data_IF_761487231733
#
_entry.id   IF_761487231733
#
_cell.length_a   1.000
_cell.length_b   1.000
_cell.length_c   1.000
_cell.angle_alpha   90.00
_cell.angle_beta   90.00
_cell.angle_gamma   90.00
#
_symmetry.space_group_name_H-M   'P 1'
#
loop_
_entity.id
_entity.type
_entity.pdbx_description
1 polymer ?
#
# COMPACT_ATOMS: atom_id res chain seq x y z
N UNK A 1 5.62 -6.31 -31.83
CA UNK A 1 5.98 -4.42 -31.16
C UNK A 1 6.20 -4.98 -29.94
N UNK A 2 7.42 -4.27 -29.15
CA UNK A 2 7.60 -4.67 -27.51
C UNK A 2 6.76 -3.20 -26.91
N UNK A 3 5.65 -3.36 -26.59
CA UNK A 3 4.99 -2.65 -25.63
C UNK A 3 6.04 -2.21 -24.71
N UNK A 4 6.00 -1.12 -24.52
CA UNK A 4 7.41 -0.71 -23.46
C UNK A 4 6.35 -0.11 -21.57
N UNK A 5 5.91 -0.47 -21.13
CA UNK A 5 5.37 0.03 -20.07
C UNK A 5 5.85 0.74 -18.74
N UNK A 6 5.35 1.78 -18.43
CA UNK A 6 6.12 2.61 -17.24
C UNK A 6 5.43 2.17 -16.27
N UNK A 7 6.19 1.60 -15.30
CA UNK A 7 5.65 1.22 -13.84
C UNK A 7 6.61 1.74 -12.50
N UNK A 8 5.69 2.33 -11.51
CA UNK A 8 6.43 2.74 -10.42
C UNK A 8 5.42 1.93 -9.28
N UNK A 9 6.88 1.38 -8.20
CA UNK A 9 6.65 0.48 -7.14
C UNK A 9 6.35 1.48 -5.69
N UNK A 10 5.56 1.73 -5.44
CA UNK A 10 5.45 2.50 -3.76
C UNK A 10 5.00 1.89 -2.65
N UNK A 11 5.65 1.49 -1.76
CA UNK A 11 4.65 0.55 -0.51
C UNK A 11 4.13 1.48 0.41
N UNK A 12 2.89 1.57 0.47
CA UNK A 12 1.65 1.99 1.00
C UNK A 12 1.03 1.84 2.19
N UNK A 13 1.05 0.97 2.64
CA UNK A 13 0.66 0.19 3.48
C UNK A 13 1.68 -0.46 4.91
N UNK A 14 1.11 -0.52 6.01
CA UNK A 14 1.52 -0.84 7.13
C UNK A 14 3.40 -1.47 7.07
N UNK A 15 4.32 -0.89 8.17
CA UNK A 15 5.98 -0.95 7.81
C UNK A 15 6.20 -1.90 9.31
N UNK A 16 7.43 -2.42 8.83
CA UNK A 16 8.54 -3.34 9.91
C UNK A 16 9.32 -2.25 10.18
N UNK A 17 8.68 -1.07 11.06
CA UNK A 17 9.80 -0.68 12.02
C UNK A 17 9.49 -0.15 13.51
N UNK A 18 9.21 -1.02 14.46
CA UNK A 18 9.60 -1.64 15.73
C UNK A 18 8.31 -0.24 16.70
N UNK A 19 7.02 -1.46 16.61
CA UNK A 19 6.69 -2.87 16.69
C UNK A 19 6.24 -3.75 15.20
N UNK A 20 6.31 -3.08 14.44
CA UNK A 20 6.13 -3.80 12.84
C UNK A 20 4.61 -4.03 13.24
N UNK A 21 3.82 -3.44 12.29
CA UNK A 21 2.20 -4.08 11.98
C UNK A 21 2.65 -4.25 10.58
N UNK A 22 2.54 -6.02 10.27
CA UNK A 22 1.73 -5.83 8.99
C UNK A 22 0.61 -6.26 8.78
N UNK A 23 0.17 -6.13 7.37
CA UNK A 23 -1.43 -7.08 7.35
C UNK A 23 -0.92 -8.33 7.35
N UNK A 24 -2.39 -8.40 7.29
CA UNK A 24 -2.43 -9.82 8.16
C UNK A 24 -3.15 -10.94 6.42
N UNK A 25 -2.54 -11.65 6.93
CA UNK A 25 -2.55 -13.45 5.41
C UNK A 25 -3.49 -14.49 7.12
N UNK A 26 -4.44 -14.22 6.74
CA UNK A 26 -5.17 -15.48 7.33
C UNK A 26 -4.57 -17.03 6.97
N UNK A 27 -5.32 -18.39 8.12
CA UNK A 27 -5.03 -19.41 7.68
C UNK A 27 -5.49 -19.99 6.09
N UNK A 28 -6.36 -19.30 5.48
CA UNK A 28 -7.55 -19.77 3.93
C UNK A 28 -7.32 -18.66 3.09
N UNK A 29 -5.97 -17.94 3.63
CA UNK A 29 -5.05 -16.80 2.51
C UNK A 29 -5.90 -15.77 2.16
N UNK A 30 -7.15 -15.41 3.01
CA UNK A 30 -7.69 -14.04 3.15
C UNK A 30 -6.62 -13.08 3.41
N UNK A 31 -6.78 -11.93 2.76
CA UNK A 31 -5.43 -10.81 3.15
C UNK A 31 -6.64 -9.66 3.91
N UNK A 32 -6.25 -9.21 4.80
CA UNK A 32 -6.36 -8.11 5.80
C UNK A 32 -5.82 -6.83 5.66
N UNK A 33 -5.83 -6.08 4.22
CA UNK A 33 -4.53 -4.69 4.56
C UNK A 33 -5.11 -3.80 5.40
N UNK A 34 -4.25 -3.84 6.34
CA UNK A 34 -3.52 -2.49 7.16
C UNK A 34 -3.53 -0.92 6.50
N UNK A 35 -4.03 -0.23 6.71
CA UNK A 35 -3.56 1.13 5.78
C UNK A 35 -2.65 1.61 7.67
N UNK A 36 -1.25 2.52 6.61
CA UNK A 36 -0.77 3.34 8.28
C UNK A 36 -2.25 4.46 8.72
N UNK A 37 -1.10 4.27 9.99
CA UNK A 37 -2.03 5.40 10.81
C UNK A 37 -2.03 6.51 10.19
N UNK A 38 -3.15 7.57 9.97
CA UNK A 38 -3.52 9.09 9.98
C UNK A 38 -2.64 9.96 11.26
N UNK A 39 -1.58 10.98 10.96
CA UNK A 39 -1.07 11.53 11.84
C UNK A 39 -0.84 12.78 11.67
N UNK A 40 -1.95 13.43 10.79
CA UNK A 40 -1.92 14.60 10.63
C UNK A 40 -3.26 15.03 11.10
N UNK A 41 -3.45 16.17 11.91
CA UNK A 41 -4.81 16.63 12.38
C UNK A 41 -5.86 16.76 11.59
N UNK A 42 -7.03 15.80 11.56
CA UNK A 42 -8.00 16.13 11.09
C UNK A 42 -9.42 17.11 11.29
N UNK A 43 -10.03 17.52 10.56
CA UNK A 43 -10.90 18.37 10.95
C UNK A 43 -12.46 17.96 11.49
N UNK A 44 -12.53 16.47 10.18
CA UNK A 44 -13.83 15.71 10.64
C UNK A 44 -13.20 14.39 10.92
N UNK A 45 -13.39 13.01 11.40
CA UNK A 45 -12.82 11.89 11.14
C UNK A 45 -14.35 10.76 10.68
N UNK A 46 -14.32 10.77 9.27
CA UNK A 46 -15.72 9.69 8.63
C UNK A 46 -15.27 8.16 9.15
N UNK A 47 -16.40 7.98 9.01
CA UNK A 47 -16.48 6.43 9.56
C UNK A 47 -15.70 5.90 8.52
N UNK A 48 -15.68 6.00 7.54
CA UNK A 48 -14.32 5.15 6.29
C UNK A 48 -13.29 5.16 6.72
N UNK A 49 -13.02 6.48 7.50
CA UNK A 49 -11.34 6.61 8.42
C UNK A 49 -11.23 5.99 9.95
N UNK A 50 -12.62 5.17 10.49
CA UNK A 50 -12.37 5.49 11.91
C UNK A 50 -12.27 3.80 11.64
N UNK A 51 -11.08 2.68 12.50
CA UNK A 51 -10.77 2.16 12.23
C UNK A 51 -11.29 1.31 13.47
N UNK A 52 -12.50 1.50 14.13
CA UNK A 52 -13.39 1.00 14.60
C UNK A 52 -14.85 0.58 13.72
N UNK A 53 -14.79 1.40 12.95
CA UNK A 53 -16.09 1.25 12.05
C UNK A 53 -15.99 0.91 10.92
N UNK A 54 -14.61 0.34 10.26
CA UNK A 54 -14.32 -0.47 9.43
C UNK A 54 -14.35 -2.12 9.10
N UNK A 55 -15.32 -2.83 8.81
CA UNK A 55 -14.91 -3.83 9.30
C UNK A 55 -14.07 -4.89 8.24
N UNK A 56 -13.33 -5.53 8.65
CA UNK A 56 -12.47 -6.41 8.01
C UNK A 56 -13.28 -7.62 7.43
N UNK A 57 -13.19 -7.67 6.02
CA UNK A 57 -13.56 -8.74 5.52
C UNK A 57 -13.31 -10.11 5.25
N UNK A 58 -12.06 -10.57 6.03
CA UNK A 58 -11.57 -11.60 5.76
C UNK A 58 -12.30 -12.39 7.70
N UNK A 59 -12.20 -11.64 8.50
CA UNK A 59 -12.34 -11.74 10.18
C UNK A 59 -13.72 -11.48 10.52
N UNK A 60 -14.41 -10.18 10.40
CA UNK A 60 -15.78 -9.81 10.43
C UNK A 60 -15.27 -8.64 11.37
N UNK A 61 -13.92 -8.51 11.84
CA UNK A 61 -13.69 -7.77 13.13
C UNK A 61 -13.27 -6.52 12.60
N UNK A 62 -13.57 -5.12 13.38
CA UNK A 62 -13.15 -3.59 13.16
C UNK A 62 -11.58 -3.83 12.83
N UNK A 63 -11.28 -3.00 12.03
CA UNK A 63 -9.79 -2.47 11.81
C UNK A 63 -8.90 -2.51 13.29
N UNK A 64 -9.62 -1.65 13.85
CA UNK A 64 -8.91 -1.43 15.64
C UNK A 64 -8.01 -2.73 16.30
N UNK A 65 -9.18 -3.94 16.10
CA UNK A 65 -8.40 -5.05 16.66
C UNK A 65 -7.01 -5.25 16.31
N UNK A 66 -6.66 -4.93 15.04
CA UNK A 66 -5.05 -5.57 14.83
C UNK A 66 -4.43 -5.05 14.93
N UNK A 67 -4.39 -3.36 15.38
CA UNK A 67 -3.90 -2.01 16.44
C UNK A 67 -3.54 -2.40 17.64
N UNK A 68 -3.51 -3.31 18.31
CA UNK A 68 -3.94 -3.39 19.53
C UNK A 68 -2.16 -3.11 19.65
N UNK A 69 -1.30 -3.88 19.23
CA UNK A 69 0.33 -3.51 19.71
C UNK A 69 0.62 -2.60 18.80
N UNK A 70 -0.30 -1.70 18.58
CA UNK A 70 0.39 -0.49 17.58
C UNK A 70 1.20 0.57 18.59
N UNK A 71 2.31 1.06 18.51
CA UNK A 71 2.58 2.67 19.44
C UNK A 71 1.64 3.21 19.51
N UNK A 72 0.56 3.76 18.13
CA UNK A 72 -0.40 4.50 18.25
C UNK A 72 -1.64 3.75 18.08
N UNK A 73 -2.25 4.01 19.32
CA UNK A 73 -3.73 3.62 18.96
C UNK A 73 -4.38 4.98 18.03
N UNK A 74 -4.48 4.59 16.58
CA UNK A 74 -5.58 5.06 15.98
C UNK A 74 -6.86 5.59 16.08
N UNK A 75 -6.82 6.86 16.05
CA UNK A 75 -8.41 7.06 15.89
C UNK A 75 -8.33 7.51 14.60
N UNK A 76 -7.25 7.39 13.56
CA UNK A 76 -7.75 7.72 12.20
C UNK A 76 -6.89 6.99 11.11
N UNK A 77 -7.46 6.24 10.29
CA UNK A 77 -6.27 5.33 9.34
C UNK A 77 -5.98 6.43 8.15
N UNK A 78 -4.97 6.82 7.33
CA UNK A 78 -4.82 7.27 6.34
C UNK A 78 -5.60 6.10 5.40
N UNK A 79 -6.73 5.92 4.95
CA UNK A 79 -7.46 5.48 3.74
C UNK A 79 -7.03 5.46 2.65
N UNK A 80 -5.74 5.78 2.31
CA UNK A 80 -5.20 5.73 0.49
C UNK A 80 -3.91 4.79 0.77
N UNK A 81 -3.78 4.04 -0.51
CA UNK A 81 -4.25 4.41 -2.12
C UNK A 81 -5.92 3.68 -1.81
N UNK A 82 -6.71 3.86 -2.36
CA UNK A 82 -8.22 3.29 -2.89
C UNK A 82 -8.16 2.47 -4.25
N UNK A 83 -7.44 1.72 -4.34
CA UNK A 83 -7.53 0.78 -5.19
C UNK A 83 -9.01 0.38 -6.02
N UNK A 84 -9.82 0.19 -4.97
CA UNK A 84 -11.42 -0.17 -5.43
C UNK A 84 -12.01 1.60 -6.08
N UNK A 85 -11.38 2.06 -5.37
CA UNK A 85 -11.65 3.62 -6.17
C UNK A 85 -10.96 3.98 -7.69
N UNK A 86 -9.94 3.02 -7.64
CA UNK A 86 -9.19 3.69 -8.88
C UNK A 86 -8.24 5.42 -8.44
N UNK A 87 -7.77 5.51 -7.45
CA UNK A 87 -7.40 6.87 -7.06
C UNK A 87 -6.15 6.60 -5.94
N UNK A 88 -4.99 7.51 -5.71
CA UNK A 88 -4.06 7.48 -4.88
C UNK A 88 -3.91 9.15 -4.49
N UNK A 89 -3.62 9.33 -3.18
CA UNK A 89 -3.54 10.94 -3.36
C UNK A 89 -1.84 11.10 -2.06
N UNK A 90 -1.53 12.06 -2.37
CA UNK A 90 -0.03 12.21 -1.89
C UNK A 90 0.24 14.03 -1.74
N UNK A 91 0.75 14.39 -0.64
CA UNK A 91 1.29 15.56 -0.44
C UNK A 91 2.42 15.87 -1.67
N UNK A 92 1.99 17.44 -2.56
CA UNK A 92 2.94 17.81 -3.33
C UNK A 92 4.15 17.73 -3.25
N UNK A 93 4.98 17.58 -1.93
CA UNK A 93 6.22 17.79 -1.57
C UNK A 93 7.06 16.68 -1.05
N UNK A 94 5.84 15.41 -0.82
CA UNK A 94 6.42 14.13 -0.25
C UNK A 94 8.08 14.04 -1.04
N UNK A 95 7.67 13.96 -2.64
CA UNK A 95 8.14 13.33 -3.97
C UNK A 95 8.40 11.77 -4.07
N UNK A 96 7.49 11.17 -2.83
CA UNK A 96 7.68 9.52 -3.23
C UNK A 96 7.10 9.05 -4.65
N UNK A 97 6.15 10.05 -5.30
CA UNK A 97 6.23 9.53 -6.68
C UNK A 97 6.71 10.73 -7.62
N UNK A 98 7.21 10.60 -8.56
CA UNK A 98 7.89 11.03 -9.82
C UNK A 98 6.64 11.45 -10.62
N UNK A 99 5.87 12.34 -9.99
CA UNK A 99 4.53 12.44 -11.17
C UNK A 99 4.73 13.76 -11.98
N UNK A 100 5.57 14.28 -12.02
CA UNK A 100 5.73 15.30 -13.35
C UNK A 100 6.59 14.64 -14.93
N UNK A 101 7.10 13.10 -14.26
CA UNK A 101 7.03 12.35 -15.04
C UNK A 101 6.54 11.07 -15.48
N UNK A 102 5.02 11.16 -15.14
CA UNK A 102 3.88 10.08 -15.31
C UNK A 102 3.01 10.72 -16.32
N UNK A 103 2.82 9.40 -17.26
CA UNK A 103 1.72 9.57 -18.17
C UNK A 103 0.65 8.73 -17.83
N UNK A 104 -0.40 9.06 -18.92
CA UNK A 104 -1.64 8.04 -18.67
C UNK A 104 -0.89 6.62 -19.45
N UNK A 105 -1.42 6.05 -19.10
CA UNK A 105 -1.34 4.18 -18.89
C UNK A 105 -0.18 3.77 -18.03
N UNK A 106 0.91 4.71 -17.61
CA UNK A 106 1.67 4.34 -16.01
C UNK A 106 1.25 3.75 -15.46
N UNK A 107 1.56 2.57 -14.80
CA UNK A 107 1.57 1.79 -13.48
C UNK A 107 1.67 1.90 -12.27
N UNK A 108 0.66 2.59 -11.63
CA UNK A 108 1.34 2.61 -10.33
C UNK A 108 0.68 1.14 -9.28
N UNK A 109 1.96 0.60 -9.31
CA UNK A 109 2.18 -0.96 -8.15
C UNK A 109 2.25 -0.13 -6.46
N UNK A 110 1.24 -0.92 -5.95
CA UNK A 110 1.50 -0.70 -4.68
C UNK A 110 1.79 -1.94 -3.30
N UNK A 111 2.47 -1.80 -2.56
CA UNK A 111 3.14 -2.93 -2.09
C UNK A 111 2.60 -2.85 -0.71
N UNK A 112 3.00 -4.03 0.22
CA UNK A 112 2.39 -4.43 1.73
C UNK A 112 3.47 -5.18 2.20
N UNK A 113 3.65 -4.44 3.10
CA UNK A 113 4.40 -6.20 4.37
C UNK A 113 3.03 -7.03 4.61
N UNK A 114 3.01 -8.10 4.63
CA UNK A 114 2.59 -9.06 4.87
C UNK A 114 2.58 -9.89 5.40
N UNK A 115 2.39 -10.50 6.53
CA UNK A 115 2.63 -12.15 7.39
C UNK A 115 1.61 -12.79 7.52
N UNK A 116 1.76 -13.77 7.85
CA UNK A 116 1.21 -15.03 8.80
C UNK A 116 1.28 -15.34 9.66
N UNK A 117 0.35 -14.77 10.96
CA UNK A 117 0.14 -14.92 12.00
C UNK A 117 -0.68 -15.64 12.42
N UNK A 118 -0.43 -16.48 13.98
CA UNK A 118 -1.10 -17.30 14.34
C UNK A 118 -2.66 -17.00 14.90
N UNK A 119 -3.79 -17.53 15.01
CA UNK A 119 -5.45 -16.78 15.01
C UNK A 119 -5.21 -16.06 16.36
N UNK A 120 -4.86 -16.75 17.35
CA UNK A 120 -4.99 -16.27 18.58
C UNK A 120 -3.45 -14.93 19.37
N UNK A 121 -2.63 -14.60 18.43
CA UNK A 121 -1.54 -13.71 18.24
C UNK A 121 -2.45 -12.50 18.96
N UNK A 122 -3.61 -11.90 18.95
CA UNK A 122 -4.03 -10.53 19.02
C UNK A 122 -4.83 -10.78 20.74
N UNK A 123 -4.63 -11.87 21.28
CA UNK A 123 -4.86 -12.13 22.47
C UNK A 123 -3.73 -12.17 23.38
N UNK A 124 -2.19 -12.11 22.48
CA UNK A 124 -0.73 -12.30 23.19
C UNK A 124 -0.69 -11.27 23.61
N UNK A 125 0.02 -11.00 24.55
CA UNK A 125 0.87 -9.66 25.67
C UNK A 125 1.76 -9.75 24.34
N UNK A 126 1.70 -8.04 24.80
CA UNK A 126 3.25 -7.09 23.75
C UNK A 126 4.37 -7.93 24.16
N UNK A 127 5.21 -9.21 24.95
CA UNK A 127 6.25 -9.54 24.49
C UNK A 127 6.28 -10.95 23.98
N UNK A 128 5.15 -11.33 24.35
CA UNK A 128 4.34 -12.99 23.27
C UNK A 128 4.74 -12.33 21.89
N UNK A 129 3.61 -12.01 21.72
CA UNK A 129 4.10 -10.50 20.78
C UNK A 129 5.02 -10.29 19.80
N UNK A 130 5.74 -9.77 20.52
CA UNK A 130 7.49 -9.74 20.10
C UNK A 130 7.95 -11.11 20.00
N UNK A 131 8.01 -12.03 20.75
CA UNK A 131 8.42 -13.43 20.60
C UNK A 131 8.02 -14.29 18.78
N UNK A 132 6.43 -14.41 18.74
CA UNK A 132 5.79 -14.63 17.47
C UNK A 132 6.18 -14.09 16.29
N UNK A 133 6.57 -12.84 16.58
CA UNK A 133 7.56 -12.15 15.30
C UNK A 133 8.58 -12.65 14.88
N UNK A 134 9.19 -12.49 16.17
CA UNK A 134 10.37 -13.39 15.94
C UNK A 134 10.42 -14.50 15.24
N UNK A 135 9.41 -15.58 15.44
CA UNK A 135 9.58 -16.90 15.02
C UNK A 135 8.78 -16.92 13.50
N UNK A 136 7.57 -16.06 13.29
CA UNK A 136 6.98 -15.85 11.56
C UNK A 136 8.38 -15.18 11.13
N UNK A 137 8.95 -14.44 11.36
CA UNK A 137 10.55 -14.19 10.85
C UNK A 137 11.60 -15.48 10.00
N UNK A 138 11.67 -16.03 11.49
CA UNK A 138 12.79 -17.27 11.07
C UNK A 138 12.34 -18.19 10.10
N UNK A 139 10.65 -18.19 10.33
CA UNK A 139 10.05 -19.13 9.33
C UNK A 139 9.78 -18.71 7.88
N UNK A 140 10.47 -17.30 7.38
CA UNK A 140 10.23 -17.11 6.12
C UNK A 140 8.36 -16.50 6.00
N UNK A 141 7.41 -16.79 7.29
CA UNK A 141 5.93 -15.99 6.29
C UNK A 141 5.72 -14.49 7.09
N UNK A 142 7.01 -13.88 6.29
CA UNK A 142 6.60 -12.19 6.53
C UNK A 142 7.46 -12.12 5.41
N UNK A 143 7.12 -11.27 4.68
CA UNK A 143 7.41 -10.14 3.29
C UNK A 143 7.00 -8.90 2.75
N UNK A 144 7.58 -8.79 2.09
CA UNK A 144 6.81 -7.44 1.16
C UNK A 144 6.12 -8.02 -0.10
N UNK A 145 4.79 -7.68 -0.61
CA UNK A 145 3.90 -7.97 -1.54
C UNK A 145 3.24 -7.07 -2.94
N UNK A 146 3.52 -6.95 -3.61
CA UNK A 146 2.60 -6.60 -4.91
C UNK A 146 1.15 -6.55 -4.65
N UNK A 147 0.37 -6.00 -4.21
CA UNK A 147 -1.18 -5.99 -3.62
C UNK A 147 -2.40 -5.53 -4.80
N UNK A 148 -1.79 -4.80 -5.79
CA UNK A 148 -2.93 -4.13 -6.39
C UNK A 148 -1.65 -2.82 -7.21
N UNK A 149 -2.87 -1.85 -8.09
CA UNK A 149 -2.46 -0.79 -8.54
C UNK A 149 -3.23 0.12 -9.45
N UNK A 150 -2.87 0.83 -10.06
CA UNK A 150 -3.50 1.59 -10.46
C UNK A 150 -2.61 1.84 -11.75
N UNK A 151 -3.88 2.17 -12.69
CA UNK A 151 -3.33 2.46 -14.54
C UNK A 151 -3.71 3.84 -14.92
N UNK A 152 -3.02 4.52 -14.62
CA UNK A 152 -3.59 5.89 -14.70
C UNK A 152 -4.02 6.38 -16.09
N UNK A 153 -5.08 7.39 -15.29
CA UNK A 153 -5.65 7.60 -16.46
C UNK A 153 -5.21 9.77 -16.85
N UNK A 154 -5.11 10.00 -15.43
CA UNK A 154 -4.91 11.58 -15.13
C UNK A 154 -4.16 11.79 -13.94
N UNK A 155 -3.30 12.65 -13.69
CA UNK A 155 -2.61 13.38 -13.01
C UNK A 155 -2.98 14.92 -12.41
N UNK A 156 -3.86 15.51 -11.19
CA UNK A 156 -4.24 16.47 -10.53
C UNK A 156 -3.29 16.98 -9.84
N UNK A 157 -3.13 18.40 -9.74
CA UNK A 157 -2.40 18.73 -8.68
C UNK A 157 -3.57 19.81 -8.28
N UNK A 158 -3.72 19.49 -7.11
CA UNK A 158 -5.15 20.06 -5.79
C UNK A 158 -4.25 20.83 -5.11
N UNK A 159 -4.35 22.20 -5.48
CA UNK A 159 -4.10 23.59 -4.18
C UNK A 159 -4.78 23.61 -2.79
N UNK A 160 -4.51 23.60 -2.11
CA UNK A 160 -4.92 23.53 -0.57
C UNK A 160 -6.91 24.04 -0.66
N UNK A 161 -6.77 25.30 -1.47
CA UNK A 161 -7.85 26.10 -1.59
C UNK A 161 -8.80 25.53 -1.95
N UNK A 162 -8.40 24.73 -3.20
CA UNK A 162 -9.18 24.26 -4.63
C UNK A 162 -10.03 22.14 -4.02
N UNK A 163 -9.66 22.05 -2.84
CA UNK A 163 -10.51 21.05 -2.59
C UNK A 163 -11.90 20.53 -2.46
N UNK A 164 -12.86 21.72 -2.63
CA UNK A 164 -14.16 21.91 -2.78
C UNK A 164 -14.28 21.63 -4.12
N UNK A 165 -13.65 22.63 -5.06
CA UNK A 165 -13.98 22.95 -6.38
C UNK A 165 -13.52 20.91 -6.89
N UNK A 166 -12.35 20.18 -6.48
CA UNK A 166 -12.07 19.42 -6.83
C UNK A 166 -12.65 18.10 -6.34
N UNK A 167 -13.03 18.03 -5.34
CA UNK A 167 -14.84 17.07 -4.97
C UNK A 167 -16.07 17.30 -6.24
N UNK A 168 -16.37 17.86 -6.22
CA UNK A 168 -17.54 18.62 -7.28
C UNK A 168 -17.03 17.90 -8.11
N UNK A 169 -15.94 18.01 -9.16
CA UNK A 169 -15.49 17.57 -10.19
C UNK A 169 -15.01 15.90 -10.04
N UNK A 170 -14.49 15.87 -8.81
CA UNK A 170 -14.27 14.05 -9.05
C UNK A 170 -14.46 13.59 -7.66
N UNK A 171 -15.85 13.29 -7.39
CA UNK A 171 -16.42 12.65 -5.64
C UNK A 171 -15.78 11.94 -5.31
N UNK A 172 -15.29 10.78 -6.08
CA UNK A 172 -14.27 9.73 -5.21
C UNK A 172 -13.35 10.45 -4.25
N UNK A 173 -12.83 11.48 -4.56
CA UNK A 173 -11.75 12.14 -3.81
C UNK A 173 -12.15 12.31 -2.70
N UNK A 174 -13.12 12.68 -2.23
CA UNK A 174 -14.17 12.91 -0.99
C UNK A 174 -13.53 11.80 0.40
N UNK A 175 -12.93 10.46 -0.42
CA UNK A 175 -12.23 9.14 0.43
C UNK A 175 -11.03 9.45 0.60
N UNK A 176 -10.07 10.44 0.48
CA UNK A 176 -8.75 10.63 0.57
C UNK A 176 -8.94 11.12 1.56
N UNK A 177 -8.13 11.43 2.63
CA UNK A 177 -7.90 11.82 4.31
C UNK A 177 -7.68 13.28 3.79
N UNK A 178 -6.23 13.91 2.71
CA UNK A 178 -6.04 14.79 2.65
C UNK A 178 -7.08 15.71 2.84
N UNK A 179 -8.16 15.47 1.77
CA UNK A 179 -9.30 16.49 2.09
C UNK A 179 -9.86 16.92 3.57
N UNK A 180 -9.64 15.95 4.69
CA UNK A 180 -10.05 16.63 5.84
C UNK A 180 -9.18 16.72 6.73
N UNK A 181 -7.66 17.14 6.28
CA UNK A 181 -6.70 17.64 7.36
C UNK A 181 -7.16 19.37 7.34
N UNK A 182 -6.69 19.69 8.94
CA UNK A 182 -6.98 21.22 9.04
C UNK A 182 -6.15 21.94 8.33
N UNK A 183 -5.12 21.53 8.32
CA UNK A 183 -3.60 22.66 7.48
C UNK A 183 -3.90 21.89 6.13
N UNK A 184 -4.66 21.78 4.97
CA UNK A 184 -4.77 21.55 3.65
C UNK A 184 -3.18 22.35 3.17
N UNK A 185 -2.52 21.09 2.47
CA UNK A 185 -1.52 21.10 1.92
C UNK A 185 -1.59 20.76 0.65
N UNK A 186 -0.95 21.27 -0.63
CA UNK A 186 -1.02 20.91 -2.33
C UNK A 186 -1.07 19.44 -1.95
N UNK A 187 -1.72 18.87 -2.23
CA UNK A 187 -1.94 17.82 -2.75
C UNK A 187 -1.82 17.27 -4.10
N UNK A 188 -1.04 15.53 -4.87
CA UNK A 188 -1.34 15.10 -5.91
C UNK A 188 -2.23 14.31 -5.95
N UNK A 189 -3.15 13.99 -6.87
CA UNK A 189 -3.93 12.96 -6.79
C UNK A 189 -3.74 11.94 -8.39
N UNK A 190 -4.02 11.25 -8.33
CA UNK A 190 -3.53 10.04 -9.00
C UNK A 190 -4.85 9.33 -9.49
N UNK A 191 -5.24 9.50 -10.64
CA UNK A 191 -6.55 8.68 -10.95
C UNK A 191 -6.76 7.82 -12.02
N UNK A 192 -7.11 6.41 -12.13
CA UNK A 192 -7.23 5.63 -13.16
C UNK A 192 -8.17 4.47 -12.85
N UNK A 193 -7.90 3.32 -13.42
CA UNK A 193 -8.83 2.52 -13.41
C UNK A 193 -7.64 1.27 -12.36
N UNK A 194 -8.38 0.49 -10.76
CA UNK A 194 -7.54 0.31 -10.07
C UNK A 194 -7.65 -1.25 -10.57
N UNK A 195 -6.91 -1.96 -9.62
CA UNK A 195 -6.85 -3.56 -9.77
C UNK A 195 -6.20 -3.98 -8.71
N UNK A 196 -7.06 -5.23 -8.15
CA UNK A 196 -5.80 -6.02 -7.42
C UNK A 196 -5.36 -7.44 -8.17
N UNK A 197 -4.12 -7.39 -7.21
CA UNK A 197 -3.47 -8.46 -7.56
C UNK A 197 -3.99 -9.61 -6.25
N UNK A 198 -4.38 -10.86 -6.85
CA UNK A 198 -4.88 -12.19 -6.30
C UNK A 198 -4.29 -12.91 -6.80
N UNK A 199 -3.67 -13.88 -6.04
CA UNK A 199 -3.08 -13.65 -4.72
C UNK A 199 -2.32 -12.83 -4.84
N UNK A 200 -2.26 -12.18 -4.03
CA UNK A 200 -0.60 -11.04 -4.31
C UNK A 200 0.59 -11.84 -4.18
N UNK A 201 1.56 -10.93 -5.08
CA UNK A 201 2.51 -11.14 -5.79
C UNK A 201 4.01 -11.35 -4.42
N UNK A 202 4.46 -12.14 -3.86
CA UNK A 202 5.29 -11.97 -2.98
C UNK A 202 6.75 -11.76 -4.16
N UNK A 203 7.43 -10.83 -3.51
CA UNK A 203 8.44 -9.77 -3.97
C UNK A 203 9.73 -10.04 -3.63
N UNK A 204 9.77 -9.94 -1.87
CA UNK A 204 10.59 -10.19 -0.54
C UNK A 204 10.10 -10.82 -0.05
N UNK A 205 11.29 -11.60 0.67
CA UNK A 205 10.90 -12.24 1.67
C UNK A 205 12.16 -11.93 3.02
N UNK A 206 11.54 -11.24 4.12
CA UNK A 206 12.07 -10.62 5.70
C UNK A 206 13.26 -12.19 6.09
N UNK A 207 14.28 -11.60 6.02
CA UNK A 207 15.39 -12.56 7.16
C UNK A 207 15.59 -12.15 7.78
N UNK A 208 16.16 -12.56 8.82
CA UNK A 208 16.59 -11.91 10.17
C UNK A 208 17.35 -10.47 10.01
N UNK A 209 18.37 -10.67 9.11
CA UNK A 209 19.38 -9.53 8.49
C UNK A 209 18.82 -9.13 7.35
N UNK A 210 18.33 -9.37 6.36
CA UNK A 210 17.96 -8.79 5.30
C UNK A 210 16.54 -9.50 4.17
N UNK A 211 16.68 -8.84 3.21
CA UNK A 211 15.35 -9.38 2.01
C UNK A 211 16.28 -10.22 1.45
N UNK A 212 15.25 -11.80 1.23
CA UNK A 212 15.60 -12.34 0.11
C UNK A 212 14.69 -11.85 -1.16
N UNK A 213 15.30 -11.70 -2.48
CA UNK A 213 14.37 -11.51 -3.34
C UNK A 213 13.99 -12.46 -4.18
N UNK A 214 12.53 -12.54 -4.73
CA UNK A 214 12.19 -13.14 -5.56
C UNK A 214 12.86 -13.18 -7.22
N UNK A 215 12.26 -14.29 -7.86
CA UNK A 215 13.26 -13.99 -9.12
C UNK A 215 12.14 -12.89 -10.31
N UNK A 216 10.82 -13.27 -9.66
CA UNK A 216 9.68 -12.74 -10.10
C UNK A 216 9.97 -11.00 -10.09
N UNK A 217 10.26 -10.38 -9.20
CA UNK A 217 10.47 -8.78 -8.74
C UNK A 217 12.14 -8.94 -9.99
N UNK A 218 12.91 -9.60 -9.97
CA UNK A 218 14.28 -9.10 -11.00
C UNK A 218 13.48 -9.11 -12.38
N UNK A 219 12.64 -10.50 -12.63
CA UNK A 219 12.32 -10.31 -13.72
C UNK A 219 11.58 -8.68 -14.30
N UNK A 220 10.50 -8.50 -13.61
CA UNK A 220 9.99 -7.22 -13.47
C UNK A 220 10.16 -6.14 -13.34
N UNK A 221 11.34 -5.97 -12.72
CA UNK A 221 11.85 -4.75 -13.18
C UNK A 221 13.54 -4.60 -13.15
N UNK A 222 14.11 -5.89 -13.59
CA UNK A 222 15.82 -5.89 -13.46
C UNK A 222 16.34 -5.68 -12.06
N UNK A 223 17.61 -6.05 -11.98
CA UNK A 223 18.51 -6.72 -11.09
C UNK A 223 18.82 -5.08 -10.57
N UNK A 224 19.11 -3.88 -11.09
CA UNK A 224 19.19 -2.36 -10.92
C UNK A 224 18.61 -1.94 -10.08
N UNK A 225 16.87 -1.85 -10.60
CA UNK A 225 16.13 -1.39 -10.00
C UNK A 225 15.88 -2.29 -8.64
N UNK A 226 15.87 -3.70 -8.46
CA UNK A 226 15.91 -3.85 -7.52
C UNK A 226 16.84 -3.48 -6.10
N UNK A 227 18.12 -3.69 -6.87
CA UNK A 227 19.14 -3.30 -5.97
C UNK A 227 18.50 -1.71 -4.83
N UNK A 228 18.10 -0.56 -6.16
CA UNK A 228 17.90 0.36 -5.58
C UNK A 228 16.56 0.56 -4.37
N UNK A 229 15.58 -0.48 -4.95
CA UNK A 229 14.72 -0.67 -3.77
C UNK A 229 14.58 -1.35 -2.67
N UNK A 230 15.77 -1.98 -2.64
CA UNK A 230 15.96 -2.48 -1.53
C UNK A 230 17.09 -1.51 -0.58
N UNK A 231 17.97 -0.94 -1.33
CA UNK A 231 18.93 0.32 -0.54
C UNK A 231 17.60 1.36 0.40
N UNK A 232 16.30 1.63 -0.58
CA UNK A 232 15.73 2.58 0.42
C UNK A 232 14.52 1.89 1.43
N UNK A 233 14.67 0.38 1.23
CA UNK A 233 13.70 -0.22 2.37
C UNK A 233 12.55 -0.33 1.77
N UNK A 234 11.97 -0.63 0.11
CA UNK A 234 10.88 -0.85 -0.11
C UNK A 234 10.27 0.51 -0.26
N UNK A 235 10.51 1.67 -0.01
CA UNK A 235 9.67 2.64 -0.02
C UNK A 235 9.22 3.51 -1.37
N UNK A 236 10.03 3.08 -2.17
CA UNK A 236 9.42 3.43 -3.44
C UNK A 236 10.31 3.34 -4.25
N UNK A 237 10.32 3.24 -5.93
CA UNK A 237 11.08 2.73 -7.21
C UNK A 237 11.40 4.58 -8.01
N UNK A 238 12.07 5.04 -8.67
CA UNK A 238 11.69 5.81 -9.93
C UNK A 238 10.90 5.21 -10.80
N UNK A 239 10.41 6.26 -11.98
CA UNK A 239 9.59 5.06 -13.13
C UNK A 239 10.72 3.92 -13.98
N UNK A 240 10.36 3.28 -14.17
CA UNK A 240 10.75 1.72 -14.50
C UNK A 240 10.37 1.50 -15.88
N UNK A 241 11.19 1.29 -16.69
CA UNK A 241 10.41 0.62 -18.05
C UNK A 241 10.20 -0.54 -18.15
N UNK A 242 9.11 -1.53 -18.45
CA UNK A 242 9.09 -3.01 -18.23
C UNK A 242 8.21 -3.24 -19.30
N UNK A 243 8.66 -4.56 -20.46
CA UNK A 243 8.33 -5.13 -21.35
C UNK A 243 6.85 -5.33 -20.83
N UNK A 244 5.72 -5.06 -21.76
CA UNK A 244 4.66 -5.81 -21.28
C UNK A 244 3.91 -7.25 -21.31
N UNK A 245 4.84 -8.33 -22.59
CA UNK A 245 4.79 -9.48 -22.22
C UNK A 245 4.94 -9.99 -21.06
N UNK A 246 6.57 -9.21 -20.06
CA UNK A 246 6.79 -9.48 -19.17
C UNK A 246 5.66 -9.06 -17.82
N UNK A 247 4.95 -8.16 -17.80
CA UNK A 247 4.52 -7.46 -16.88
C UNK A 247 2.94 -8.55 -17.09
N UNK A 248 2.79 -8.98 -18.18
CA UNK A 248 1.31 -10.10 -18.43
C UNK A 248 1.96 -11.04 -17.88
N UNK A 249 3.16 -11.77 -17.72
CA UNK A 249 3.19 -12.73 -17.52
C UNK A 249 3.73 -13.13 -16.17
N UNK A 250 3.98 -11.83 -15.44
CA UNK A 250 4.22 -12.01 -13.82
C UNK A 250 3.01 -11.77 -13.17
N UNK A 251 2.06 -10.76 -13.47
CA UNK A 251 1.20 -10.32 -13.06
C UNK A 251 -0.36 -10.47 -13.50
N UNK A 252 -0.26 -10.81 -15.30
CA UNK A 252 -1.91 -10.67 -15.69
C UNK A 252 -2.50 -11.68 -15.21
N UNK A 253 -2.56 -12.73 -15.09
CA UNK A 253 -3.22 -13.85 -14.93
C UNK A 253 -3.63 -13.49 -13.14
N UNK A 254 -3.25 -12.79 -12.36
CA UNK A 254 -3.74 -12.47 -11.06
C UNK A 254 -4.33 -10.77 -10.89
N UNK A 255 -4.41 -10.38 -11.94
CA UNK A 255 -5.10 -8.94 -12.02
C UNK A 255 -6.47 -8.96 -12.26
N UNK A 256 -7.67 -9.06 -11.38
CA UNK A 256 -8.80 -8.48 -10.55
C UNK A 256 -9.07 -7.02 -10.85
N UNK A 257 -9.48 -6.77 -11.93
CA UNK A 257 -10.24 -4.99 -11.85
C UNK A 257 -11.34 -4.63 -11.23
N UNK A 258 -11.48 -3.67 -10.67
CA UNK A 258 -12.35 -3.18 -9.76
C UNK A 258 -12.96 -1.57 -10.87
#
# INVERSE_FOLDING_TARGET
MNDVLKIVLIRVYADLSNPGYYSVIHRDNCITILPVVEKNSLETIPSFMDPGRIIDKCSGKPLEYYYKFSKFNPKAIHNDPRIDLGFYTEEARSNRLPYTKMSRETIILFMSGLAKYPENIWFASKKEFRKILREIRSKNLMGIYIIGGIVLNKVLKIESSDWNKTFEEIPVLMYSPHYYRKNNKNTVAFIGKGFYINPPLKIATLTTDSFKITRDLIELINRENVYKLIKQNFRKTSIIETKRDIFEKTLGSRIDYV
#
